data_IF_586459381223
#
_entry.id   IF_586459381223
#
_cell.length_a   1.000
_cell.length_b   1.000
_cell.length_c   1.000
_cell.angle_alpha   90.00
_cell.angle_beta   90.00
_cell.angle_gamma   90.00
#
_symmetry.space_group_name_H-M   'P 1'
#
loop_
_entity.id
_entity.type
_entity.pdbx_description
1 polymer ?
#
# COMPACT_ATOMS: atom_id res chain seq x y z
N UNK A 1 -2.93 -7.45 17.27
CA UNK A 1 -2.54 -8.14 16.05
C UNK A 1 -3.51 -8.80 14.84
N UNK A 2 -3.55 -8.32 13.50
CA UNK A 2 -4.76 -9.01 12.79
C UNK A 2 -4.26 -9.32 11.14
N UNK A 3 -4.76 -10.49 11.10
CA UNK A 3 -4.14 -11.06 10.01
C UNK A 3 -4.63 -10.21 8.46
N UNK A 4 -3.56 -9.90 7.51
CA UNK A 4 -3.51 -9.45 6.51
C UNK A 4 -4.94 -9.25 5.85
N UNK A 5 -5.85 -10.31 5.49
CA UNK A 5 -6.61 -10.87 4.54
C UNK A 5 -7.89 -10.54 5.34
N UNK A 6 -8.12 -10.34 6.52
CA UNK A 6 -8.61 -10.04 7.23
C UNK A 6 -8.90 -8.45 7.37
N UNK A 7 -7.88 -8.32 7.37
CA UNK A 7 -7.92 -6.17 7.32
C UNK A 7 -8.38 -5.92 5.50
N UNK A 8 -7.66 -6.45 4.77
CA UNK A 8 -7.81 -6.58 3.45
C UNK A 8 -9.82 -6.58 3.14
N UNK A 9 -10.39 -7.79 3.54
CA UNK A 9 -11.82 -7.89 3.07
C UNK A 9 -12.63 -6.86 4.42
N UNK A 10 -11.86 -6.35 5.15
CA UNK A 10 -12.48 -5.13 6.17
C UNK A 10 -12.19 -4.19 5.41
N UNK A 11 -11.64 -3.65 4.89
CA UNK A 11 -11.07 -2.58 4.15
C UNK A 11 -11.69 -2.39 2.85
N UNK A 12 -12.28 -3.80 2.33
CA UNK A 12 -12.89 -4.21 0.94
C UNK A 12 -14.32 -3.65 0.88
N UNK A 13 -14.79 -4.34 2.50
CA UNK A 13 -16.43 -4.23 2.38
C UNK A 13 -16.74 -2.95 2.68
N UNK A 14 -16.11 -2.35 3.62
CA UNK A 14 -16.01 -0.41 3.89
C UNK A 14 -15.80 0.15 3.03
N UNK A 15 -14.81 0.18 1.95
CA UNK A 15 -14.28 1.14 0.85
C UNK A 15 -15.31 0.70 -0.12
N UNK A 16 -15.76 -0.57 -0.48
CA UNK A 16 -15.88 -1.16 -2.06
C UNK A 16 -15.18 -0.72 -3.29
N UNK A 17 -13.91 -0.60 -3.39
CA UNK A 17 -13.06 -0.14 -4.51
C UNK A 17 -13.67 -0.46 -5.80
N UNK A 18 -14.29 -1.73 -5.99
CA UNK A 18 -15.05 -2.15 -7.29
C UNK A 18 -16.01 -1.16 -7.62
N UNK A 19 -16.69 0.15 -6.90
CA UNK A 19 -17.35 0.75 -7.08
C UNK A 19 -16.88 1.88 -8.01
N UNK A 20 -15.66 2.41 -7.05
CA UNK A 20 -15.15 3.34 -7.97
C UNK A 20 -14.05 3.08 -9.31
N UNK A 21 -13.92 4.11 -10.38
CA UNK A 21 -13.37 4.23 -11.44
C UNK A 21 -11.78 4.91 -10.89
N UNK A 22 -11.00 4.54 -10.12
CA UNK A 22 -10.28 5.84 -9.97
C UNK A 22 -8.59 5.34 -11.14
N UNK A 23 -7.61 6.01 -11.24
CA UNK A 23 -6.81 6.30 -11.64
C UNK A 23 -5.98 5.07 -11.83
N UNK A 24 -6.13 4.37 -10.80
CA UNK A 24 -5.36 3.08 -10.39
C UNK A 24 -5.72 2.04 -9.23
N UNK A 25 -5.87 0.62 -9.54
CA UNK A 25 -6.43 -0.48 -9.03
C UNK A 25 -6.33 -0.14 -7.34
N UNK A 26 -7.85 0.02 -6.70
CA UNK A 26 -8.10 0.01 -5.22
C UNK A 26 -8.15 -1.08 -4.94
N UNK A 27 -7.75 -0.98 -3.76
CA UNK A 27 -7.38 -2.28 -3.15
C UNK A 27 -5.89 -2.45 -2.70
N UNK A 28 -5.58 -3.92 -2.57
CA UNK A 28 -3.79 -4.22 -1.98
C UNK A 28 -3.02 -4.18 -3.35
N UNK A 29 -2.35 -2.69 -3.37
CA UNK A 29 -1.13 -3.08 -4.22
C UNK A 29 0.09 -3.66 -3.97
N UNK A 30 0.74 -3.70 -3.07
CA UNK A 30 1.49 -4.48 -2.97
C UNK A 30 1.53 -5.47 -1.53
N UNK A 31 1.88 -6.98 -1.75
CA UNK A 31 1.34 -7.43 -0.61
C UNK A 31 2.67 -7.76 0.46
N UNK A 32 3.06 -7.81 1.42
CA UNK A 32 4.03 -7.82 2.34
C UNK A 32 3.34 -8.99 3.05
N UNK A 33 3.70 -8.59 4.89
CA UNK A 33 3.51 -9.59 5.63
C UNK A 33 2.14 -10.05 5.66
N UNK A 34 1.58 -11.67 6.71
CA UNK A 34 0.77 -11.79 6.42
C UNK A 34 -0.03 -11.52 7.83
N UNK A 35 0.51 -11.24 8.87
CA UNK A 35 -0.19 -10.49 9.92
C UNK A 35 0.12 -9.03 10.35
N UNK A 36 -0.70 -8.50 10.85
CA UNK A 36 -0.83 -6.55 10.75
C UNK A 36 -0.83 -6.27 12.01
N UNK A 37 -0.11 -5.42 13.06
CA UNK A 37 0.02 -5.24 14.15
C UNK A 37 0.13 -3.81 13.89
N UNK A 38 0.73 -2.88 13.22
CA UNK A 38 0.60 -1.75 12.90
C UNK A 38 0.44 -0.96 11.53
N UNK A 39 -0.31 -0.47 11.55
CA UNK A 39 -1.10 0.25 10.31
C UNK A 39 -0.42 2.35 10.15
N UNK A 40 -0.12 2.42 9.36
CA UNK A 40 0.47 3.74 8.86
C UNK A 40 -0.86 4.22 7.84
N UNK A 41 -1.36 5.88 7.88
CA UNK A 41 -1.93 5.94 6.98
C UNK A 41 -1.30 7.31 6.27
N UNK A 42 -1.78 7.57 5.33
CA UNK A 42 -1.29 8.55 4.77
C UNK A 42 -2.57 9.37 3.85
N UNK A 43 -1.74 10.19 2.28
CA UNK A 43 -2.46 10.66 1.53
C UNK A 43 -1.57 10.23 0.22
N UNK A 44 -0.67 10.13 0.35
CA UNK A 44 0.38 9.22 -0.95
C UNK A 44 1.64 8.54 -0.66
N UNK A 45 1.42 7.53 -1.17
CA UNK A 45 2.48 6.26 -0.75
C UNK A 45 4.19 7.06 -1.60
N UNK A 46 4.44 7.92 -0.61
CA UNK A 46 5.85 8.69 -1.28
C UNK A 46 6.55 8.10 -0.68
N UNK A 47 8.13 8.66 -0.94
CA UNK A 47 9.30 8.10 -0.64
C UNK A 47 9.41 8.27 1.10
N UNK A 48 8.72 9.54 1.64
CA UNK A 48 8.83 10.18 2.74
C UNK A 48 7.99 9.14 3.57
N UNK A 49 6.67 8.98 3.22
CA UNK A 49 5.98 8.47 3.98
C UNK A 49 6.01 6.84 4.49
N UNK A 50 6.59 6.32 3.15
CA UNK A 50 7.19 5.11 3.19
C UNK A 50 8.41 4.97 4.51
N UNK A 51 9.68 5.41 3.69
CA UNK A 51 10.72 5.55 5.05
C UNK A 51 10.34 5.85 6.16
N UNK A 52 9.37 6.51 6.67
CA UNK A 52 8.72 6.83 7.61
C UNK A 52 8.12 5.90 8.51
N UNK A 53 7.20 4.79 7.52
CA UNK A 53 6.92 3.55 8.12
C UNK A 53 7.37 2.66 8.36
N UNK A 54 8.94 2.80 7.70
CA UNK A 54 9.87 1.76 7.91
C UNK A 54 10.39 1.91 9.37
N UNK A 55 10.16 3.37 9.58
CA UNK A 55 11.16 3.92 11.11
C UNK A 55 10.44 3.47 12.12
N UNK A 56 8.82 3.59 11.54
CA UNK A 56 7.87 3.10 13.07
C UNK A 56 7.75 1.49 13.06
N UNK A 57 8.05 0.68 12.10
CA UNK A 57 8.30 -0.61 12.05
C UNK A 57 6.98 -0.72 11.59
N UNK A 58 5.81 -0.46 10.94
CA UNK A 58 4.89 -0.27 10.07
C UNK A 58 5.07 -2.10 9.49
N UNK A 59 3.80 -2.51 9.65
CA UNK A 59 3.31 -3.82 8.79
C UNK A 59 2.51 -3.12 7.79
N UNK A 60 1.95 -2.21 7.45
CA UNK A 60 0.64 -2.44 6.31
C UNK A 60 0.59 -0.39 6.53
N UNK A 61 0.74 0.13 5.08
CA UNK A 61 0.37 1.48 4.62
C UNK A 61 -1.06 1.60 4.23
N UNK A 62 -1.90 2.55 4.81
CA UNK A 62 -3.14 2.57 4.15
C UNK A 62 -2.80 4.14 3.63
N UNK A 63 -2.93 4.29 1.79
CA UNK A 63 -2.74 5.61 1.28
C UNK A 63 -3.88 6.13 0.38
N UNK A 64 -4.54 7.18 -0.29
CA UNK A 64 -5.80 7.73 -0.68
C UNK A 64 -5.10 7.42 -2.26
N UNK A 65 -3.52 7.88 -2.69
CA UNK A 65 -3.13 7.93 -3.66
C UNK A 65 -1.67 6.59 -3.84
N UNK A 66 -1.90 5.25 -4.10
CA UNK A 66 -1.20 4.84 -4.09
C UNK A 66 0.20 4.64 -5.03
N UNK A 67 0.61 3.28 -5.54
CA UNK A 67 1.76 3.67 -6.68
C UNK A 67 1.46 3.03 -7.98
N UNK A 68 0.31 2.78 -7.89
CA UNK A 68 -0.05 2.37 -9.40
C UNK A 68 -1.64 2.76 -10.19
N UNK A 69 -1.61 3.51 -11.44
CA UNK A 69 -3.07 4.38 -11.68
C UNK A 69 -2.81 4.13 -13.38
N UNK A 70 -3.81 4.23 -13.81
CA UNK A 70 -3.98 3.76 -15.28
C UNK A 70 -3.29 5.06 -16.06
N UNK A 71 -2.49 4.04 -16.89
CA UNK A 71 -1.61 5.00 -17.94
C UNK A 71 0.13 4.87 -17.76
N UNK A 72 0.10 4.34 -16.43
CA UNK A 72 1.49 4.13 -16.13
C UNK A 72 2.38 2.96 -16.87
N UNK A 73 3.41 3.06 -17.24
CA UNK A 73 4.01 1.83 -18.16
C UNK A 73 4.51 0.93 -17.11
N UNK A 74 4.23 0.58 -16.38
CA UNK A 74 4.45 -0.79 -15.31
C UNK A 74 5.93 -1.07 -14.85
N UNK A 75 6.61 0.01 -15.54
CA UNK A 75 8.13 -0.18 -15.33
C UNK A 75 8.29 0.01 -13.63
N UNK A 76 9.37 -1.06 -13.50
CA UNK A 76 9.99 -0.64 -12.04
C UNK A 76 11.25 -0.02 -11.86
N UNK A 77 11.46 1.39 -12.53
CA UNK A 77 12.53 2.64 -12.75
C UNK A 77 12.60 3.23 -11.94
N UNK A 78 13.85 3.97 -11.63
CA UNK A 78 13.15 5.35 -10.73
C UNK A 78 12.77 5.30 -9.77
N UNK A 79 11.26 6.52 -9.56
CA UNK A 79 10.84 6.09 -8.68
C UNK A 79 10.03 5.36 -7.86
N UNK A 80 9.65 4.26 -9.26
CA UNK A 80 8.60 3.16 -8.69
C UNK A 80 9.47 2.40 -7.91
N UNK A 81 11.08 2.22 -8.51
CA UNK A 81 11.95 1.07 -8.29
C UNK A 81 12.48 1.46 -6.41
N UNK A 82 12.69 3.11 -6.02
CA UNK A 82 13.01 2.94 -4.98
C UNK A 82 11.80 2.78 -4.31
N UNK A 83 10.72 3.08 -4.40
CA UNK A 83 9.48 3.38 -3.89
C UNK A 83 9.29 1.29 -3.38
N UNK A 84 9.08 0.84 -4.14
CA UNK A 84 8.79 -0.72 -4.04
C UNK A 84 10.01 -1.71 -3.51
N UNK A 85 10.98 -1.31 -3.72
CA UNK A 85 12.27 -1.89 -3.50
C UNK A 85 12.10 -1.65 -1.55
N UNK A 86 11.90 -0.49 -0.83
CA UNK A 86 11.86 -0.44 0.04
C UNK A 86 10.33 -1.01 0.75
N UNK A 87 9.10 -1.32 -0.06
CA UNK A 87 8.26 -1.79 0.70
C UNK A 87 8.75 -3.54 0.82
N UNK A 88 8.92 -3.95 -0.27
CA UNK A 88 8.98 -5.23 -0.42
C UNK A 88 10.34 -5.47 0.47
N UNK A 89 11.72 -4.92 0.67
CA UNK A 89 12.69 -5.07 1.71
C UNK A 89 12.34 -5.16 3.12
N UNK A 90 11.00 -4.48 3.51
CA UNK A 90 10.84 -4.65 4.73
C UNK A 90 9.43 -5.18 5.08
N UNK A 91 8.86 -6.14 4.17
CA UNK A 91 7.28 -6.68 4.28
C UNK A 91 6.62 -6.12 4.44
N UNK A 92 6.29 -4.51 3.79
CA UNK A 92 5.26 -3.52 4.05
C UNK A 92 3.91 -4.02 2.90
N UNK A 93 2.58 -4.34 3.75
CA UNK A 93 1.33 -4.12 2.71
C UNK A 93 1.40 -2.53 2.67
N UNK A 94 0.70 -2.46 1.10
CA UNK A 94 0.28 -1.00 0.68
C UNK A 94 -1.29 -1.44 0.47
N UNK A 95 -1.86 -0.63 1.10
CA UNK A 95 -3.31 -0.51 0.83
C UNK A 95 -3.92 0.94 0.14
N UNK A 96 -4.23 0.75 -1.10
CA UNK A 96 -4.80 2.29 -1.51
C UNK A 96 -5.88 2.57 -2.13
#
# INVERSE_FOLDING_TARGET
>A
MTDFKTLLQAFDQLLQPERFKDYGPNGLQVEGKPMVAKLVSGVTASRELIDAAIEAKADAIFVHHGLFWRGQDGRVVGWMKERLQRLLAHNINLYA
#
